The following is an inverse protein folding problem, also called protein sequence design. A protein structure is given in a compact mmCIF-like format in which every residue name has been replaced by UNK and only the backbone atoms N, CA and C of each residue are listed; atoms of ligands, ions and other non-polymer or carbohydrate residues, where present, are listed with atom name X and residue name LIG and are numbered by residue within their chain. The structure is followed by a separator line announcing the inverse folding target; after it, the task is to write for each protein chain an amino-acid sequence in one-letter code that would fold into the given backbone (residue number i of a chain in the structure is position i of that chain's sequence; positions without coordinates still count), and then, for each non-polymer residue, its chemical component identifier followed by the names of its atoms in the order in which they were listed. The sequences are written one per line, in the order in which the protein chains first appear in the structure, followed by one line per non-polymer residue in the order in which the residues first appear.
data_IF_389435376286
#
_entry.id   IF_389435376286
#
_cell.length_a   1.000
_cell.length_b   1.000
_cell.length_c   1.000
_cell.angle_alpha   90.00
_cell.angle_beta   90.00
_cell.angle_gamma   90.00
#
_symmetry.space_group_name_H-M   'P 1'
#
loop_
_entity.id
_entity.type
_entity.pdbx_description
1 polymer ?
#
# COMPACT_ATOMS: atom_id res chain seq x y z
N UNK A 1 -0.01 -8.29 -21.03
CA UNK A 1 0.00 -7.72 -20.58
C UNK A 1 0.99 -7.46 -19.60
N UNK A 2 1.74 -6.74 -19.48
CA UNK A 2 2.52 -6.20 -18.09
C UNK A 2 2.14 -5.70 -17.19
N UNK A 3 2.31 -6.59 -15.99
CA UNK A 3 1.41 -6.00 -14.85
C UNK A 3 3.03 -5.07 -14.27
N UNK A 4 2.67 -3.38 -14.33
CA UNK A 4 3.59 -2.78 -13.68
C UNK A 4 3.55 -2.56 -12.24
N UNK A 5 4.29 -3.29 -11.63
CA UNK A 5 3.88 -2.80 -10.60
C UNK A 5 4.61 -1.19 -9.68
N UNK A 6 3.27 -0.44 -8.94
CA UNK A 6 4.00 0.86 -8.34
C UNK A 6 4.26 0.76 -7.16
N UNK A 7 5.19 2.09 -6.38
CA UNK A 7 5.58 2.12 -5.10
C UNK A 7 3.86 2.44 -4.11
N UNK A 8 3.86 2.03 -2.94
CA UNK A 8 2.48 2.69 -2.46
C UNK A 8 2.20 4.49 -2.37
N UNK A 9 3.81 4.84 -2.24
CA UNK A 9 3.47 6.39 -2.72
C UNK A 9 3.44 7.06 -3.42
N UNK A 10 3.43 5.98 -4.98
CA UNK A 10 2.64 6.79 -6.32
C UNK A 10 1.88 6.46 -6.58
N UNK A 11 0.56 5.97 -5.36
CA UNK A 11 -0.75 6.32 -5.55
C UNK A 11 -1.54 7.44 -5.35
N UNK A 12 -1.91 7.70 -6.21
CA UNK A 12 -2.91 9.13 -6.54
C UNK A 12 -4.52 8.69 -6.24
N UNK A 13 -5.33 9.80 -5.75
CA UNK A 13 -6.48 9.98 -6.55
C UNK A 13 -6.88 9.53 -7.34
N UNK A 14 -8.12 9.21 -7.93
CA UNK A 14 -8.34 9.13 -9.72
C UNK A 14 -8.02 8.25 -10.26
N UNK A 15 -6.99 6.96 -9.67
CA UNK A 15 -7.10 6.10 -10.66
C UNK A 15 -7.12 5.00 -10.34
N UNK A 16 -8.37 4.42 -11.22
CA UNK A 16 -9.26 3.47 -10.52
C UNK A 16 -8.27 1.99 -10.83
N UNK A 17 -7.25 1.64 -11.14
CA UNK A 17 -6.57 -0.25 -11.47
C UNK A 17 -4.92 0.58 -11.09
N UNK A 18 -4.33 -0.11 -9.71
CA UNK A 18 -3.36 -0.13 -10.06
C UNK A 18 -2.86 -1.56 -9.08
N UNK A 19 -1.45 -2.19 -9.50
CA UNK A 19 -0.73 -3.20 -8.84
C UNK A 19 0.17 -2.95 -7.91
N UNK A 20 0.00 -3.08 -6.67
CA UNK A 20 1.03 -2.76 -5.89
C UNK A 20 1.42 -3.75 -4.52
N UNK A 21 2.19 -4.21 -4.58
CA UNK A 21 3.09 -5.36 -3.78
C UNK A 21 3.01 -4.81 -2.20
N UNK A 22 2.43 -5.12 -1.31
CA UNK A 22 2.71 -4.69 0.22
C UNK A 22 2.46 -5.82 1.34
N UNK A 23 3.29 -5.87 2.31
CA UNK A 23 3.16 -7.03 3.35
C UNK A 23 2.40 -6.70 4.17
N UNK A 24 0.83 -6.94 5.01
CA UNK A 24 -0.02 -7.29 6.06
C UNK A 24 0.65 -6.69 7.50
N UNK A 25 0.48 -5.69 7.59
CA UNK A 25 0.92 -5.22 9.03
C UNK A 25 0.15 -5.68 10.23
N UNK A 26 -1.21 -5.21 10.24
CA UNK A 26 -2.30 -5.50 10.85
C UNK A 26 -3.87 -5.37 10.53
N UNK A 27 -4.04 -6.36 10.99
CA UNK A 27 -6.00 -6.22 10.26
C UNK A 27 -6.88 -5.58 11.86
N UNK A 28 -7.45 -4.76 12.10
CA UNK A 28 -8.79 -3.98 12.86
C UNK A 28 -10.29 -4.87 12.18
N UNK A 29 -10.73 -5.91 12.87
CA UNK A 29 -12.48 -5.81 12.16
C UNK A 29 -12.88 -4.55 13.00
N UNK A 30 -13.85 -3.54 12.22
CA UNK A 30 -14.47 -2.59 12.81
C UNK A 30 -15.98 -3.29 13.28
N UNK A 31 -16.11 -3.72 13.91
CA UNK A 31 -17.34 -3.99 14.68
C UNK A 31 -18.10 -2.59 15.58
N UNK A 32 -19.02 -2.40 14.24
CA UNK A 32 -19.63 -1.30 14.19
C UNK A 32 -21.02 -1.61 14.96
N UNK A 33 -21.31 -1.47 15.81
CA UNK A 33 -22.25 -2.32 16.66
C UNK A 33 -24.03 -2.12 15.71
N UNK A 34 -23.68 -1.33 14.80
CA UNK A 34 -25.22 -1.42 13.99
C UNK A 34 -24.93 -0.98 12.83
N UNK A 35 -24.05 -1.43 12.21
CA UNK A 35 -23.98 -1.20 10.45
C UNK A 35 -24.32 -2.74 10.19
N UNK A 36 -25.21 -2.75 8.98
CA UNK A 36 -25.80 -3.87 8.07
C UNK A 36 -24.50 -4.66 7.46
N UNK A 37 -23.37 -3.92 7.40
CA UNK A 37 -22.54 -4.07 6.42
C UNK A 37 -21.16 -3.85 7.42
N UNK A 38 -20.36 -5.16 7.43
CA UNK A 38 -19.21 -5.16 8.41
C UNK A 38 -17.96 -4.23 7.67
N UNK A 39 -17.34 -3.62 8.43
CA UNK A 39 -16.30 -2.93 8.06
C UNK A 39 -14.82 -3.57 7.93
N UNK A 40 -14.31 -3.72 7.67
CA UNK A 40 -12.42 -4.15 7.72
C UNK A 40 -11.65 -2.75 7.63
N UNK A 41 -11.15 -2.60 8.45
CA UNK A 41 -9.44 -1.49 8.66
C UNK A 41 -7.98 -2.48 8.03
N UNK A 42 -7.66 -2.16 7.08
CA UNK A 42 -6.16 -3.03 7.24
C UNK A 42 -4.96 -2.07 6.97
N UNK A 43 -4.03 -2.20 7.97
CA UNK A 43 -2.67 -1.59 7.17
C UNK A 43 -1.59 -2.09 6.77
N UNK A 44 -1.35 -1.82 5.61
CA UNK A 44 -0.37 -2.77 5.18
C UNK A 44 1.03 -1.53 5.34
N UNK A 45 2.57 -2.84 5.63
CA UNK A 45 3.68 -1.71 5.14
C UNK A 45 4.13 -1.86 3.86
N UNK A 46 5.05 -0.58 3.58
CA UNK A 46 5.52 -0.88 2.39
C UNK A 46 7.27 -0.85 2.99
N UNK A 47 7.73 -1.43 2.91
CA UNK A 47 10.38 -1.07 3.13
C UNK A 47 9.75 -0.82 1.72
N UNK A 48 10.56 0.90 1.70
CA UNK A 48 11.31 1.53 0.93
C UNK A 48 12.50 1.13 0.95
N UNK A 49 13.18 0.12 0.46
CA UNK A 49 14.69 0.31 0.22
C UNK A 49 14.52 1.11 -0.85
N UNK A 50 14.42 2.43 -0.67
CA UNK A 50 15.47 3.72 -1.19
C UNK A 50 17.05 3.08 -1.46
N UNK A 51 17.43 2.48 -2.49
CA UNK A 51 18.77 2.01 -2.81
C UNK A 51 19.22 3.45 -3.12
N UNK A 52 19.72 3.99 -1.88
CA UNK A 52 20.60 5.38 -2.26
C UNK A 52 21.71 4.70 -2.82
N UNK A 53 22.07 5.05 -4.10
CA UNK A 53 23.28 4.99 -4.77
C UNK A 53 24.61 5.66 -4.12
N UNK A 54 25.02 4.97 -3.87
CA UNK A 54 26.68 6.31 -3.10
C UNK A 54 27.08 6.44 -4.12
N UNK A 55 26.68 6.95 -5.12
CA UNK A 55 27.85 7.32 -6.28
C UNK A 55 27.34 8.64 -6.42
N UNK A 56 27.88 9.71 -5.35
CA UNK A 56 28.59 10.42 -5.47
C UNK A 56 29.93 10.80 -4.35
N UNK A 57 31.06 10.11 -5.60
CA UNK A 57 32.46 10.37 -4.93
C UNK A 57 32.69 11.55 -6.18
N UNK A 58 33.73 12.33 -5.59
CA UNK A 58 34.50 13.41 -6.46
C UNK A 58 33.51 14.33 -6.83
#
# INVERSE_FOLDING_TARGET
MAISRILLSDLKAGRCSNNVEMRLLRSWEARNVMSVNPLLYISFIHNTRRSQNPKRIV
#
